data_IF_331316076272
#
_entry.id   IF_331316076272
#
_cell.length_a   1.000
_cell.length_b   1.000
_cell.length_c   1.000
_cell.angle_alpha   90.00
_cell.angle_beta   90.00
_cell.angle_gamma   90.00
#
_symmetry.space_group_name_H-M   'P 1'
#
loop_
_entity.id
_entity.type
_entity.pdbx_description
1 polymer ?
#
# COMPACT_ATOMS: atom_id res chain seq x y z
N UNK A 1 6.06 -50.29 44.18
CA UNK A 1 7.84 -50.28 43.71
C UNK A 1 8.29 -49.53 42.45
N UNK A 2 8.86 -48.73 41.96
CA UNK A 2 9.60 -47.98 40.71
C UNK A 2 9.79 -49.62 39.85
N UNK A 3 9.90 -48.88 38.84
CA UNK A 3 10.58 -48.15 37.44
C UNK A 3 10.21 -48.04 36.54
N UNK A 4 10.15 -46.49 35.94
CA UNK A 4 10.45 -45.96 34.81
C UNK A 4 9.91 -46.60 33.66
N UNK A 5 9.09 -46.05 32.47
CA UNK A 5 9.16 -45.79 31.41
C UNK A 5 8.78 -44.89 30.62
N UNK A 6 10.26 -43.91 30.46
CA UNK A 6 10.08 -42.40 29.72
C UNK A 6 11.08 -43.21 28.73
N UNK A 7 10.63 -43.70 27.85
CA UNK A 7 11.31 -43.78 25.67
C UNK A 7 10.81 -42.55 25.18
N UNK A 8 11.85 -41.94 25.72
CA UNK A 8 11.76 -40.52 25.11
C UNK A 8 11.14 -40.50 23.73
N UNK A 9 10.62 -39.19 23.37
CA UNK A 9 10.39 -38.80 22.28
C UNK A 9 11.07 -38.39 21.56
N UNK A 10 13.11 -38.03 21.89
CA UNK A 10 13.71 -37.60 21.60
C UNK A 10 14.57 -38.62 20.27
N UNK A 11 14.43 -39.68 20.27
CA UNK A 11 14.86 -40.84 19.12
C UNK A 11 14.36 -40.35 18.24
N UNK A 12 12.57 -40.49 18.05
CA UNK A 12 12.09 -39.73 16.64
C UNK A 12 12.76 -38.30 15.88
N UNK A 13 12.80 -37.17 16.63
CA UNK A 13 13.45 -36.27 16.35
C UNK A 13 15.07 -36.35 15.55
N UNK A 14 15.74 -37.13 16.61
CA UNK A 14 17.08 -37.35 15.96
C UNK A 14 17.42 -37.86 14.48
N UNK A 15 16.83 -38.83 14.26
CA UNK A 15 16.95 -39.23 13.02
C UNK A 15 16.46 -38.32 12.05
N UNK A 16 15.23 -37.38 11.84
CA UNK A 16 15.37 -36.69 11.25
C UNK A 16 15.72 -35.59 10.60
N UNK A 17 16.64 -34.82 11.86
CA UNK A 17 18.10 -34.10 11.68
C UNK A 17 18.53 -34.62 10.92
N UNK A 18 18.99 -35.79 10.74
CA UNK A 18 20.46 -35.85 10.11
C UNK A 18 20.16 -36.03 8.31
N UNK A 19 19.09 -36.65 7.98
CA UNK A 19 18.10 -36.75 6.72
C UNK A 19 18.46 -35.19 6.20
N UNK A 20 18.18 -33.88 6.62
CA UNK A 20 18.12 -32.52 6.32
C UNK A 20 19.05 -31.69 6.37
N UNK A 21 20.39 -32.07 7.03
CA UNK A 21 21.73 -31.70 7.10
C UNK A 21 22.87 -32.12 6.03
N UNK A 22 22.20 -32.92 5.01
CA UNK A 22 23.10 -33.56 3.58
C UNK A 22 22.47 -32.86 2.31
N UNK A 23 21.30 -31.79 2.01
CA UNK A 23 20.80 -31.84 0.99
C UNK A 23 20.37 -30.01 0.31
N UNK A 24 20.82 -28.99 1.10
CA UNK A 24 20.60 -27.77 1.44
C UNK A 24 22.43 -26.83 0.58
N UNK A 25 23.64 -27.35 0.87
CA UNK A 25 24.45 -27.21 0.40
C UNK A 25 24.84 -27.43 -1.35
N UNK A 26 23.79 -28.19 -1.61
CA UNK A 26 24.58 -28.33 -3.40
C UNK A 26 23.20 -28.59 -4.14
N UNK A 27 22.12 -27.58 -3.73
CA UNK A 27 20.89 -27.61 -4.77
C UNK A 27 21.73 -26.68 -6.31
N UNK A 28 21.30 -27.19 -7.15
CA UNK A 28 21.66 -26.84 -8.67
C UNK A 28 20.98 -25.37 -8.46
N UNK A 29 22.19 -24.16 -8.68
CA UNK A 29 21.37 -22.87 -8.91
C UNK A 29 20.42 -23.29 -10.32
N UNK A 30 18.76 -22.84 -10.57
CA UNK A 30 18.20 -23.06 -11.20
C UNK A 30 18.74 -22.05 -12.36
N UNK A 31 18.72 -23.20 -14.19
CA UNK A 31 19.59 -22.82 -15.09
C UNK A 31 18.97 -21.51 -15.34
N UNK A 32 17.83 -20.69 -15.09
CA UNK A 32 16.96 -19.13 -15.38
C UNK A 32 17.14 -18.92 -14.14
N UNK A 33 18.53 -18.99 -13.07
CA UNK A 33 18.42 -17.44 -12.40
C UNK A 33 18.95 -16.07 -12.91
N UNK A 34 20.10 -16.40 -13.68
CA UNK A 34 20.44 -15.11 -14.46
C UNK A 34 19.53 -14.36 -15.36
N UNK A 35 18.51 -15.31 -16.00
CA UNK A 35 17.19 -14.41 -17.21
C UNK A 35 16.10 -14.08 -15.41
N UNK A 36 16.15 -14.35 -14.83
CA UNK A 36 15.15 -14.10 -14.05
C UNK A 36 15.91 -12.63 -13.01
N UNK A 37 17.23 -12.84 -12.67
CA UNK A 37 18.01 -11.35 -12.04
C UNK A 37 17.69 -10.35 -12.85
N UNK A 38 18.02 -10.48 -14.04
CA UNK A 38 17.85 -9.50 -15.11
C UNK A 38 16.57 -8.85 -15.36
N UNK A 39 15.65 -9.78 -15.28
CA UNK A 39 14.35 -8.96 -15.02
C UNK A 39 14.11 -8.57 -13.84
N UNK A 40 14.17 -8.45 -12.72
CA UNK A 40 14.15 -8.11 -11.66
C UNK A 40 15.38 -6.44 -11.49
N UNK A 41 16.78 -6.43 -12.16
CA UNK A 41 17.77 -5.72 -11.88
C UNK A 41 16.99 -4.34 -13.11
N UNK A 42 16.56 -4.85 -14.25
CA UNK A 42 15.73 -4.03 -15.31
C UNK A 42 14.80 -3.39 -14.13
N UNK A 43 14.03 -3.77 -13.59
CA UNK A 43 13.10 -2.45 -12.80
C UNK A 43 13.62 -1.78 -11.96
N UNK A 44 15.04 -1.77 -11.42
CA UNK A 44 15.63 -0.61 -10.95
C UNK A 44 16.23 0.60 -11.25
N UNK A 45 16.45 0.63 -13.04
CA UNK A 45 16.95 1.17 -13.81
C UNK A 45 16.21 2.68 -14.66
N UNK A 46 15.18 2.79 -14.17
CA UNK A 46 14.46 3.49 -14.75
C UNK A 46 13.04 4.40 -14.05
N UNK A 47 13.06 4.03 -12.66
CA UNK A 47 12.24 4.41 -11.72
C UNK A 47 12.62 4.56 -10.13
N UNK A 48 13.22 5.66 -9.61
CA UNK A 48 13.50 6.14 -8.50
C UNK A 48 12.23 6.49 -7.85
N UNK A 49 11.85 5.15 -7.32
CA UNK A 49 10.97 4.77 -5.85
C UNK A 49 11.90 5.16 -4.91
N UNK A 50 11.61 6.54 -3.78
CA UNK A 50 12.55 6.53 -2.83
C UNK A 50 11.06 5.94 -1.98
N UNK A 51 11.83 4.58 -1.60
CA UNK A 51 11.01 3.46 -0.32
C UNK A 51 10.84 4.14 0.91
N UNK A 52 9.62 4.84 0.85
CA UNK A 52 9.96 5.68 2.34
C UNK A 52 10.02 4.78 3.11
N UNK A 53 10.52 5.13 4.76
CA UNK A 53 11.12 4.32 5.72
C UNK A 53 10.07 4.05 6.39
N UNK A 54 9.58 2.89 7.80
CA UNK A 54 9.27 2.28 8.18
C UNK A 54 8.41 3.36 9.37
N UNK A 55 9.02 4.18 9.60
CA UNK A 55 8.38 5.63 10.10
C UNK A 55 7.40 6.10 9.27
N UNK A 56 7.64 6.66 7.96
CA UNK A 56 7.34 7.48 7.23
C UNK A 56 6.10 6.45 6.38
N UNK A 57 5.80 4.98 6.71
CA UNK A 57 4.90 4.55 5.84
C UNK A 57 3.82 4.67 7.46
N UNK A 58 4.16 4.19 9.00
CA UNK A 58 3.46 4.81 9.57
C UNK A 58 2.65 6.04 10.42
N UNK A 59 3.05 7.01 9.68
CA UNK A 59 3.02 8.38 9.31
C UNK A 59 1.44 8.56 8.55
N UNK A 60 0.89 7.80 8.25
CA UNK A 60 -0.03 8.14 6.53
C UNK A 60 -1.56 8.46 7.75
N UNK A 61 -1.43 10.16 8.00
CA UNK A 61 -2.51 10.61 8.97
C UNK A 61 -3.94 10.09 8.29
N UNK A 62 -5.26 10.37 9.05
CA UNK A 62 -6.44 9.76 8.60
C UNK A 62 -7.16 11.12 8.38
N UNK A 63 -7.67 11.45 7.72
CA UNK A 63 -9.01 12.41 7.34
C UNK A 63 -10.40 11.56 8.17
N UNK A 64 -11.20 12.49 8.80
CA UNK A 64 -12.50 11.81 9.27
C UNK A 64 -13.57 12.91 8.34
N UNK A 65 -14.49 11.69 8.12
CA UNK A 65 -15.43 12.23 6.73
C UNK A 65 -15.97 13.86 6.55
N UNK A 66 -16.48 13.65 7.62
CA UNK A 66 -17.27 15.30 7.84
C UNK A 66 -16.40 16.50 7.72
N UNK A 67 -14.85 16.21 8.26
CA UNK A 67 -13.85 17.07 7.66
C UNK A 67 -13.59 17.64 6.70
N UNK A 68 -13.59 16.27 5.83
CA UNK A 68 -12.79 16.24 4.58
C UNK A 68 -14.48 17.02 3.61
N UNK A 69 -15.67 16.77 3.87
CA UNK A 69 -16.83 17.25 3.63
C UNK A 69 -16.80 18.94 3.37
N UNK A 70 -16.27 19.43 4.85
CA UNK A 70 -16.21 20.92 5.58
C UNK A 70 -15.15 21.51 3.66
N UNK A 71 -14.16 21.11 3.97
CA UNK A 71 -13.18 21.02 3.07
C UNK A 71 -13.42 21.25 1.51
N UNK A 72 -14.15 20.42 0.97
CA UNK A 72 -14.90 20.38 -0.64
C UNK A 72 -16.03 21.51 -0.52
N UNK A 73 -16.80 21.49 0.60
CA UNK A 73 -17.99 22.27 0.27
C UNK A 73 -17.85 24.02 0.41
N UNK A 74 -16.69 23.99 0.77
CA UNK A 74 -16.56 25.24 1.22
C UNK A 74 -14.74 25.74 0.80
N UNK A 75 -14.39 25.26 -0.14
CA UNK A 75 -13.13 25.80 -1.11
C UNK A 75 -12.51 26.97 -0.45
N UNK A 76 -11.55 27.28 0.12
CA UNK A 76 -10.80 28.90 0.75
C UNK A 76 -9.49 28.16 0.22
N UNK A 77 -9.22 28.71 -0.96
CA UNK A 77 -7.82 28.86 -1.28
C UNK A 77 -6.47 29.71 -0.68
N UNK A 78 -5.83 28.69 0.09
CA UNK A 78 -4.97 27.83 -0.30
C UNK A 78 -4.77 25.99 0.19
N UNK A 79 -6.27 26.34 1.32
CA UNK A 79 -6.03 24.98 1.79
C UNK A 79 -7.33 23.99 1.23
N UNK A 80 -7.44 24.42 -0.20
CA UNK A 80 -8.47 22.92 -1.07
C UNK A 80 -7.80 21.96 -1.41
N UNK A 81 -8.41 20.95 -0.86
CA UNK A 81 -7.85 19.29 -0.87
C UNK A 81 -7.76 19.09 -2.20
N UNK A 82 -6.90 18.20 -2.63
CA UNK A 82 -6.63 17.68 -3.84
C UNK A 82 -6.99 16.14 -3.60
N UNK A 83 -8.46 16.02 -3.90
CA UNK A 83 -8.76 14.59 -3.27
C UNK A 83 -8.97 13.72 -4.96
N UNK A 84 -8.05 12.38 -4.20
CA UNK A 84 -7.67 11.30 -5.27
C UNK A 84 -8.15 10.02 -4.99
N UNK A 85 -8.90 9.83 -5.78
CA UNK A 85 -9.59 8.43 -5.86
C UNK A 85 -8.85 7.66 -6.12
N UNK A 86 -8.67 5.83 -5.47
CA UNK A 86 -7.84 5.51 -6.36
C UNK A 86 -8.04 3.66 -6.36
N UNK A 87 -9.72 4.20 -6.70
CA UNK A 87 -10.58 2.91 -7.30
C UNK A 87 -10.12 2.76 -8.99
N UNK A 88 -10.51 1.74 -8.97
CA UNK A 88 -10.80 1.30 -10.70
C UNK A 88 -11.60 2.22 -11.02
N UNK A 89 -11.38 2.52 -12.43
CA UNK A 89 -12.80 3.71 -13.31
C UNK A 89 -14.40 3.51 -13.21
N UNK A 90 -14.33 1.95 -13.12
CA UNK A 90 -15.61 1.37 -13.28
C UNK A 90 -16.40 1.79 -11.69
N UNK A 91 -15.53 1.88 -10.64
CA UNK A 91 -16.29 1.98 -9.29
C UNK A 91 -16.15 3.05 -9.50
N UNK A 92 -15.15 4.43 -9.59
CA UNK A 92 -15.41 5.68 -9.57
C UNK A 92 -16.24 6.57 -10.16
N UNK A 93 -16.90 5.69 -11.26
CA UNK A 93 -18.31 6.19 -12.03
C UNK A 93 -19.42 5.56 -11.27
N UNK A 94 -19.59 4.80 -9.93
CA UNK A 94 -20.41 4.30 -10.11
C UNK A 94 -21.35 5.22 -8.88
N UNK A 95 -22.68 5.22 -9.31
CA UNK A 95 -23.67 5.87 -8.11
C UNK A 95 -24.03 5.74 -7.41
N UNK A 96 -25.28 6.67 -6.31
CA UNK A 96 -25.63 6.37 -5.07
C UNK A 96 -24.31 6.24 -3.85
N UNK A 97 -24.35 4.94 -2.67
CA UNK A 97 -23.52 4.36 -1.95
C UNK A 97 -21.63 4.46 -1.95
N UNK A 98 -21.60 4.51 -3.78
CA UNK A 98 -20.51 4.63 -4.35
C UNK A 98 -20.02 5.96 -5.12
N UNK A 99 -20.62 6.70 -4.77
CA UNK A 99 -20.50 7.82 -5.69
C UNK A 99 -19.71 8.33 -4.97
N UNK A 100 -18.62 8.78 -6.18
CA UNK A 100 -17.49 9.61 -5.72
C UNK A 100 -17.65 11.04 -5.26
N UNK A 101 -16.36 11.82 -4.31
CA UNK A 101 -16.44 13.09 -4.12
C UNK A 101 -16.08 13.65 -5.32
N UNK A 102 -16.99 14.61 -5.15
CA UNK A 102 -16.95 15.91 -5.58
C UNK A 102 -15.98 16.26 -5.74
N UNK A 103 -15.39 16.98 -7.18
CA UNK A 103 -13.93 17.18 -7.52
C UNK A 103 -12.61 16.34 -7.74
N UNK A 104 -13.12 15.27 -7.04
CA UNK A 104 -12.17 14.26 -6.87
C UNK A 104 -11.28 13.48 -8.33
N UNK A 105 -10.48 13.50 -8.38
CA UNK A 105 -9.62 13.06 -9.95
C UNK A 105 -9.73 11.37 -9.65
N UNK A 106 -9.67 10.85 -10.82
CA UNK A 106 -9.58 9.20 -10.73
C UNK A 106 -7.83 8.73 -10.96
N UNK A 107 -7.46 8.24 -10.17
CA UNK A 107 -5.73 7.26 -10.34
C UNK A 107 -5.70 6.34 -9.94
N UNK A 108 -6.22 5.30 -10.33
CA UNK A 108 -6.46 3.92 -9.48
C UNK A 108 -4.76 3.30 -9.37
N UNK A 109 -4.98 3.02 -7.64
CA UNK A 109 -3.78 2.84 -6.82
C UNK A 109 -2.35 1.85 -7.81
N UNK A 110 -3.29 1.17 -8.72
CA UNK A 110 -2.29 0.37 -9.70
C UNK A 110 -1.26 1.18 -10.50
N UNK A 111 -1.54 2.97 -11.23
CA UNK A 111 -1.30 3.39 -11.93
C UNK A 111 -0.40 4.59 -11.67
N UNK A 112 -0.95 4.53 -10.28
CA UNK A 112 -0.74 5.61 -9.46
C UNK A 112 1.06 6.34 -9.34
N UNK A 113 1.81 5.32 -9.29
CA UNK A 113 3.43 5.57 -9.17
C UNK A 113 3.43 6.19 -10.57
N UNK A 114 3.21 5.30 -12.46
CA UNK A 114 3.46 6.27 -13.15
C UNK A 114 2.99 7.57 -13.40
N UNK A 115 1.67 7.80 -12.87
CA UNK A 115 0.83 8.72 -13.24
C UNK A 115 1.04 10.09 -12.06
N UNK A 116 2.04 9.61 -11.34
CA UNK A 116 2.67 10.79 -10.22
C UNK A 116 2.68 12.41 -10.96
N UNK A 117 3.34 12.67 -12.08
CA UNK A 117 3.83 13.58 -12.57
C UNK A 117 2.48 14.26 -13.37
N UNK A 118 1.69 14.13 -13.27
CA UNK A 118 -0.06 14.88 -13.23
C UNK A 118 -0.03 15.57 -12.09
N UNK A 119 0.41 14.79 -11.05
CA UNK A 119 0.06 15.42 -9.96
C UNK A 119 1.05 16.27 -8.93
N UNK A 120 2.28 16.43 -9.84
CA UNK A 120 3.76 16.31 -9.42
C UNK A 120 3.43 18.20 -8.74
N UNK A 121 3.19 18.98 -9.61
CA UNK A 121 2.86 20.62 -9.30
C UNK A 121 2.64 20.67 -7.90
N UNK A 122 1.15 19.46 -7.09
CA UNK A 122 0.43 20.06 -6.05
C UNK A 122 1.11 19.13 -5.09
N UNK A 123 2.50 19.04 -5.33
CA UNK A 123 2.99 18.22 -3.43
C UNK A 123 3.10 18.85 -2.54
N UNK A 124 3.05 20.34 -2.45
CA UNK A 124 2.74 20.87 -1.23
C UNK A 124 1.36 20.89 -0.60
N UNK A 125 0.28 20.91 -1.48
CA UNK A 125 -1.42 21.20 -0.79
C UNK A 125 -1.86 19.80 -0.10
N UNK A 126 -2.81 19.83 0.66
CA UNK A 126 -3.46 18.67 1.22
C UNK A 126 -3.48 17.76 0.08
N UNK A 127 -3.30 16.22 0.03
CA UNK A 127 -3.90 15.52 -0.42
C UNK A 127 -4.54 14.39 0.22
N UNK A 128 -5.51 14.10 -0.57
CA UNK A 128 -6.67 13.20 0.11
C UNK A 128 -7.01 11.97 -0.49
N UNK A 129 -6.22 10.57 -0.08
CA UNK A 129 -6.70 9.57 -0.69
C UNK A 129 -8.10 9.36 -0.49
N UNK A 130 -8.65 8.58 -1.03
CA UNK A 130 -9.53 8.45 -1.34
C UNK A 130 -10.06 6.76 -1.91
N UNK A 131 -10.33 5.62 -1.19
CA UNK A 131 -10.92 4.44 -1.75
C UNK A 131 -12.45 3.82 -1.65
N UNK A 132 -12.68 2.15 -1.57
CA UNK A 132 -13.80 2.31 -0.93
C UNK A 132 -14.30 2.23 0.35
N UNK A 133 -13.52 1.39 0.80
CA UNK A 133 -13.50 1.44 2.43
C UNK A 133 -12.40 2.00 3.33
N UNK A 134 -10.93 2.47 2.76
CA UNK A 134 -9.68 3.06 3.49
C UNK A 134 -8.98 2.44 3.26
N UNK A 135 -8.70 0.62 2.82
CA UNK A 135 -7.53 0.04 2.47
C UNK A 135 -6.52 0.50 1.60
N UNK A 136 -6.84 0.85 0.29
CA UNK A 136 -6.65 0.96 -0.50
C UNK A 136 -6.00 2.26 -0.80
N UNK A 137 -6.37 3.48 0.09
CA UNK A 137 -6.12 4.94 0.17
C UNK A 137 -4.63 4.82 1.31
N UNK A 138 -4.83 4.36 2.57
CA UNK A 138 -3.44 3.73 2.62
C UNK A 138 -1.90 3.74 2.20
N UNK A 139 -2.79 2.73 1.13
CA UNK A 139 -1.03 1.98 0.26
C UNK A 139 -0.64 3.76 -0.88
N UNK A 140 -1.77 3.75 -1.72
CA UNK A 140 -1.67 5.37 -2.27
C UNK A 140 -1.01 6.47 -1.38
N UNK A 141 -1.38 6.59 -0.19
CA UNK A 141 -0.57 7.71 0.30
C UNK A 141 0.79 7.34 1.03
N UNK A 142 0.94 6.03 1.19
CA UNK A 142 2.18 6.16 1.09
C UNK A 142 3.12 5.80 -0.34
N UNK A 143 2.76 5.75 -1.00
CA UNK A 143 3.15 5.80 -2.70
C UNK A 143 3.71 7.45 -2.45
N UNK A 144 2.29 8.19 -2.15
CA UNK A 144 2.75 10.08 -2.63
C UNK A 144 3.65 10.44 -1.43
N UNK A 145 3.58 9.65 -0.16
CA UNK A 145 4.47 10.39 0.90
C UNK A 145 6.05 9.40 0.24
N UNK A 146 6.42 8.50 -0.20
CA UNK A 146 7.37 8.35 -0.87
C UNK A 146 7.84 9.08 -2.06
N UNK A 147 6.86 9.33 -2.79
CA UNK A 147 6.95 10.55 -3.61
C UNK A 147 7.37 12.36 -3.15
N UNK A 148 7.49 12.24 -2.21
CA UNK A 148 8.04 13.52 -1.77
C UNK A 148 6.27 14.59 -1.46
N UNK A 149 5.45 13.83 -1.53
CA UNK A 149 4.15 14.82 -1.18
C UNK A 149 3.98 14.82 0.26
N UNK A 150 3.84 15.97 1.14
CA UNK A 150 4.12 16.68 2.01
C UNK A 150 3.34 16.25 3.16
N UNK A 151 1.51 16.71 2.54
CA UNK A 151 0.52 16.50 3.69
C UNK A 151 -0.46 15.61 3.02
N UNK A 152 -0.18 14.31 3.21
CA UNK A 152 -0.81 13.23 2.78
C UNK A 152 -1.77 12.72 3.96
N UNK A 153 -3.15 12.42 3.42
CA UNK A 153 -3.41 12.20 4.29
C UNK A 153 -5.09 10.98 3.65
N UNK A 154 -5.08 9.56 4.19
CA UNK A 154 -5.93 8.97 4.12
C UNK A 154 -7.43 8.99 4.08
N UNK A 155 -8.62 9.25 3.79
CA UNK A 155 -9.91 9.19 3.93
C UNK A 155 -9.98 7.96 4.90
N UNK A 156 -11.03 8.28 5.76
CA UNK A 156 -11.07 6.82 7.08
C UNK A 156 -12.35 6.47 6.56
N UNK A 157 -12.73 5.08 6.67
CA UNK A 157 -13.65 4.00 5.99
C UNK A 157 -14.46 4.71 4.69
N UNK A 158 -12.87 5.27 3.43
CA UNK A 158 -13.30 5.68 2.10
C UNK A 158 -14.88 6.09 1.72
N UNK A 159 -15.21 5.73 0.41
CA UNK A 159 -15.97 6.72 0.07
C UNK A 159 -17.58 6.11 0.32
N UNK A 160 -17.48 4.99 1.13
CA UNK A 160 -18.55 4.55 1.77
C UNK A 160 -19.12 5.37 3.12
N UNK A 161 -18.02 5.80 3.82
CA UNK A 161 -18.09 6.19 5.12
C UNK A 161 -18.23 8.08 4.50
N UNK A 162 -17.82 8.73 3.71
CA UNK A 162 -17.89 9.85 3.10
C UNK A 162 -19.88 9.97 2.37
N UNK A 163 -20.29 9.07 2.10
CA UNK A 163 -21.55 9.21 1.50
C UNK A 163 -22.81 9.19 2.31
N UNK A 164 -21.97 8.54 3.62
CA UNK A 164 -22.99 8.46 4.81
C UNK A 164 -23.10 9.66 6.01
N UNK A 165 -21.79 10.62 5.78
CA UNK A 165 -21.75 11.32 6.85
C UNK A 165 -22.37 13.05 6.18
#
# INVERSE_FOLDING_TARGET
MYISLKRSRQSLILQHRAAVQGSLTNLPLPDKIMEALQINKSALEGNQIHLPTCAQLASVRQIDPSELKSMVSAPSPPQTPLVIDVREPSEFSSAGEGACVPGSINIPVKQLASRIGEIESRKTDPVVCVCRSGARSNTAASILIGSQFVNVYSLKGGVLAYNKA
#
